data_IF_112193805692
#
_entry.id   IF_112193805692
#
_cell.length_a   1.000
_cell.length_b   1.000
_cell.length_c   1.000
_cell.angle_alpha   90.00
_cell.angle_beta   90.00
_cell.angle_gamma   90.00
#
_symmetry.space_group_name_H-M   'P 1'
#
loop_
_entity.id
_entity.type
_entity.pdbx_description
1 polymer ?
#
# COMPACT_ATOMS: atom_id res chain seq x y z
N UNK A 1 -18.05 -3.66 6.87
CA UNK A 1 -16.52 -3.32 6.58
C UNK A 1 -15.84 -2.16 6.43
N UNK A 2 -16.68 -1.39 6.40
CA UNK A 2 -16.57 0.18 6.50
C UNK A 2 -15.68 0.59 7.47
N UNK A 3 -15.41 0.41 8.94
CA UNK A 3 -14.61 0.39 9.84
C UNK A 3 -12.63 0.06 8.74
N UNK A 4 -12.75 -0.65 8.99
CA UNK A 4 -11.14 -1.09 8.55
C UNK A 4 -10.86 -0.45 7.51
N UNK A 5 -11.98 -0.39 5.99
CA UNK A 5 -11.25 0.54 4.93
C UNK A 5 -11.43 1.38 5.30
N UNK A 6 -11.81 2.19 6.05
CA UNK A 6 -11.96 3.77 6.34
C UNK A 6 -10.59 4.08 7.03
N UNK A 7 -10.26 2.90 8.29
CA UNK A 7 -8.99 2.82 8.82
C UNK A 7 -7.64 2.77 7.83
N UNK A 8 -7.75 1.62 7.05
CA UNK A 8 -6.89 1.83 5.78
C UNK A 8 -6.12 3.03 4.86
N UNK A 9 -7.23 3.56 4.80
CA UNK A 9 -7.33 4.95 3.77
C UNK A 9 -6.73 5.97 4.72
N UNK A 10 -6.88 6.01 6.00
CA UNK A 10 -6.10 7.36 6.70
C UNK A 10 -4.98 6.66 6.98
N UNK A 11 -4.49 5.41 7.18
CA UNK A 11 -3.17 4.90 6.98
C UNK A 11 -2.71 4.81 5.69
N UNK A 12 -2.87 5.23 4.53
CA UNK A 12 -2.81 5.46 3.46
C UNK A 12 -2.18 7.06 3.24
N UNK A 13 -3.31 7.44 3.77
CA UNK A 13 -3.00 9.43 3.60
C UNK A 13 -1.66 9.42 4.52
N UNK A 14 -1.34 9.00 5.87
CA UNK A 14 -0.52 9.39 6.30
C UNK A 14 0.89 8.62 5.77
N UNK A 15 1.06 8.01 5.25
CA UNK A 15 1.85 7.21 4.95
C UNK A 15 2.00 8.19 3.36
N UNK A 16 1.56 8.79 2.44
CA UNK A 16 1.71 9.31 1.90
C UNK A 16 2.00 10.79 2.31
N UNK A 17 1.51 11.10 3.26
CA UNK A 17 1.95 12.64 3.84
C UNK A 17 3.48 12.53 4.03
N UNK A 18 3.91 11.56 5.07
CA UNK A 18 5.31 11.41 5.37
C UNK A 18 6.09 11.47 4.00
N UNK A 19 5.82 10.33 2.97
CA UNK A 19 6.89 10.18 1.93
C UNK A 19 6.80 11.86 1.50
N UNK A 20 5.77 12.61 1.05
CA UNK A 20 6.28 13.51 0.79
C UNK A 20 7.00 14.64 1.07
N UNK A 21 6.83 14.72 2.82
CA UNK A 21 7.29 15.62 3.80
C UNK A 21 8.71 14.98 3.63
N UNK A 22 9.00 13.61 3.61
CA UNK A 22 11.03 13.10 4.12
C UNK A 22 11.49 12.46 2.28
N UNK A 23 11.04 12.85 1.43
CA UNK A 23 11.45 12.35 0.31
C UNK A 23 12.75 12.43 -0.49
N UNK A 24 13.68 13.30 0.18
CA UNK A 24 15.02 13.43 0.00
C UNK A 24 15.70 12.45 0.69
N UNK A 25 15.56 12.42 2.18
CA UNK A 25 16.27 10.89 2.36
C UNK A 25 15.75 9.43 2.14
N UNK A 26 14.28 9.18 2.38
CA UNK A 26 13.53 8.09 1.63
C UNK A 26 14.23 7.59 -0.09
N UNK A 27 14.41 8.89 -1.13
CA UNK A 27 15.15 8.30 -2.39
C UNK A 27 16.31 7.65 -1.97
N UNK A 28 17.50 8.77 -1.35
CA UNK A 28 18.60 7.59 -0.83
C UNK A 28 18.37 6.33 -0.05
N UNK A 29 17.66 5.91 0.66
CA UNK A 29 17.16 5.10 1.72
C UNK A 29 17.00 4.05 0.53
N UNK A 30 16.12 3.82 -0.55
CA UNK A 30 15.47 3.48 -1.64
C UNK A 30 16.93 2.94 -2.81
N UNK A 31 17.33 4.15 -2.73
CA UNK A 31 18.84 3.07 -3.46
C UNK A 31 19.82 2.32 -3.08
N UNK A 32 19.41 1.88 -1.54
CA UNK A 32 20.21 0.71 -0.85
C UNK A 32 19.53 -0.01 -0.77
N UNK A 33 17.84 -0.05 -0.56
CA UNK A 33 17.17 -1.28 -0.26
C UNK A 33 16.00 -0.85 -0.77
N UNK A 34 15.25 -1.33 -1.74
CA UNK A 34 13.96 -1.05 -2.26
C UNK A 34 13.20 -2.72 -2.25
N UNK A 35 11.44 -2.58 -2.59
CA UNK A 35 11.08 -4.13 -2.66
C UNK A 35 10.30 -3.35 -4.00
N UNK A 36 10.19 -4.74 -4.74
CA UNK A 36 9.53 -4.10 -5.79
C UNK A 36 7.85 -4.46 -5.32
N UNK A 37 6.93 -3.72 -5.73
CA UNK A 37 5.65 -3.52 -5.92
C UNK A 37 4.90 -4.07 -7.02
N UNK A 38 3.94 -4.20 -6.72
CA UNK A 38 2.93 -5.29 -8.10
C UNK A 38 2.39 -4.43 -9.23
N UNK A 39 2.65 -2.72 -9.03
CA UNK A 39 2.20 -1.79 -9.65
C UNK A 39 3.49 -1.16 -10.75
N UNK A 40 4.57 -2.08 -10.15
CA UNK A 40 5.79 -1.70 -11.27
C UNK A 40 6.62 -1.29 -10.63
N UNK A 41 6.56 -0.44 -9.78
CA UNK A 41 7.00 0.51 -8.91
C UNK A 41 8.58 0.11 -7.80
N UNK A 42 8.49 1.06 -7.11
CA UNK A 42 9.43 0.50 -5.59
C UNK A 42 8.97 1.45 -4.26
N UNK A 43 8.85 0.43 -3.10
CA UNK A 43 8.52 1.12 -2.05
C UNK A 43 10.02 0.47 -1.52
N UNK A 44 10.05 1.14 0.21
CA UNK A 44 11.09 1.20 1.30
C UNK A 44 10.87 -0.27 1.46
N UNK A 45 11.71 -1.09 2.46
CA UNK A 45 11.79 -2.19 2.84
C UNK A 45 10.15 -2.14 4.12
N UNK A 46 9.49 -3.43 4.32
CA UNK A 46 8.35 -3.39 5.12
C UNK A 46 8.54 -2.87 6.61
N UNK A 47 9.42 -3.03 6.83
CA UNK A 47 10.09 -2.79 8.54
C UNK A 47 9.41 -1.29 8.54
N UNK A 48 10.57 -0.76 7.51
CA UNK A 48 10.33 0.86 7.56
C UNK A 48 8.81 1.24 7.57
N UNK A 49 8.54 0.75 6.37
CA UNK A 49 6.92 1.45 6.51
C UNK A 49 5.98 1.41 7.54
N UNK A 50 6.06 0.06 7.74
CA UNK A 50 5.24 -0.57 9.46
C UNK A 50 5.82 0.11 10.54
N UNK A 51 7.01 0.77 10.49
CA UNK A 51 7.78 1.07 11.69
C UNK A 51 7.21 2.58 11.59
N UNK A 52 7.07 3.07 10.12
CA UNK A 52 6.30 4.53 10.21
C UNK A 52 4.97 4.70 10.07
N UNK A 53 4.52 3.90 9.77
CA UNK A 53 2.87 3.84 9.88
C UNK A 53 2.20 3.63 11.12
N UNK A 54 3.38 2.76 11.92
CA UNK A 54 3.19 2.77 13.45
C UNK A 54 3.04 3.56 14.28
N UNK A 55 4.06 4.95 14.07
CA UNK A 55 4.08 5.71 14.77
C UNK A 55 3.53 7.19 14.76
N UNK A 56 2.88 7.27 13.39
CA UNK A 56 1.79 8.17 12.43
C UNK A 56 0.19 7.69 13.04
N UNK A 57 -0.19 6.46 13.52
CA UNK A 57 -1.30 6.02 13.56
C UNK A 57 -1.40 4.81 14.52
N UNK A 58 -1.18 5.64 15.94
CA UNK A 58 -1.22 4.58 17.63
C UNK A 58 -2.40 3.67 17.29
N UNK A 59 -3.34 3.87 16.70
CA UNK A 59 -4.57 2.52 16.49
C UNK A 59 -3.93 1.43 16.07
N UNK A 60 -2.93 1.26 15.01
CA UNK A 60 -2.29 0.19 14.85
C UNK A 60 -1.31 -0.54 15.33
N UNK A 61 -1.23 0.34 16.60
CA UNK A 61 -0.16 -0.60 17.04
C UNK A 61 -0.69 -1.32 18.38
N UNK A 62 -2.48 -0.93 18.21
CA UNK A 62 -2.98 -2.16 19.36
C UNK A 62 -3.15 -3.31 18.40
N UNK A 63 -3.30 -2.97 16.82
CA UNK A 63 -3.75 -4.31 15.95
C UNK A 63 -2.16 -5.37 15.53
N UNK A 64 -1.02 -4.58 15.82
CA UNK A 64 0.19 -5.05 15.13
C UNK A 64 0.56 -6.56 16.30
N UNK A 65 0.16 -6.64 17.44
CA UNK A 65 0.35 -7.75 18.03
C UNK A 65 -0.53 -8.75 17.81
N UNK A 66 -2.10 -9.09 17.71
CA UNK A 66 -2.68 -10.19 17.06
C UNK A 66 -2.41 -10.28 15.72
N UNK A 67 -1.33 -9.32 14.72
CA UNK A 67 -1.38 -9.69 13.27
C UNK A 67 0.02 -10.36 13.51
N UNK A 68 1.27 -9.53 14.05
CA UNK A 68 2.76 -10.63 14.21
C UNK A 68 2.02 -12.48 14.50
N UNK A 69 1.47 -12.54 15.79
CA UNK A 69 1.08 -14.01 15.92
C UNK A 69 -0.18 -14.57 14.89
N UNK A 70 -0.47 -14.01 14.11
CA UNK A 70 -1.24 -14.64 12.93
C UNK A 70 -0.64 -14.60 11.60
N UNK A 71 0.37 -13.74 11.22
CA UNK A 71 1.49 -13.85 10.18
C UNK A 71 2.75 -13.01 10.45
N UNK A 72 3.44 -13.22 10.66
CA UNK A 72 5.03 -12.69 10.90
C UNK A 72 5.54 -12.09 9.92
N UNK A 73 5.24 -12.38 8.73
CA UNK A 73 5.59 -11.85 6.93
C UNK A 73 4.97 -10.67 6.98
N UNK A 74 5.89 -9.54 6.99
CA UNK A 74 6.02 -8.34 6.92
C UNK A 74 5.51 -7.73 5.58
N UNK A 75 5.76 -8.43 4.82
CA UNK A 75 5.29 -8.00 3.22
C UNK A 75 3.98 -8.21 3.06
N UNK A 76 3.19 -9.49 3.79
CA UNK A 76 1.99 -9.74 3.85
C UNK A 76 1.48 -8.10 4.45
N UNK A 77 1.84 -8.09 5.89
CA UNK A 77 1.32 -7.03 6.94
C UNK A 77 1.23 -5.46 6.06
N UNK A 78 2.16 -5.66 4.46
CA UNK A 78 1.71 -4.57 3.89
C UNK A 78 0.99 -4.25 3.18
N UNK A 79 0.88 -5.70 2.52
CA UNK A 79 -0.47 -5.70 1.63
C UNK A 79 -1.56 -5.59 2.34
N UNK A 80 -1.69 -6.69 3.39
CA UNK A 80 -3.70 -6.25 3.94
C UNK A 80 -3.51 -4.60 4.13
N UNK A 81 -2.57 -3.78 4.77
CA UNK A 81 -2.89 -2.75 5.10
C UNK A 81 -2.80 -1.19 3.50
N UNK A 82 -2.75 -2.18 2.63
CA UNK A 82 -2.80 -1.13 1.24
C UNK A 82 -1.64 -0.66 1.03
N UNK A 83 -0.59 -0.66 1.62
CA UNK A 83 0.44 -0.10 1.60
C UNK A 83 1.44 -0.45 0.32
N UNK A 84 1.40 -1.66 -0.08
CA UNK A 84 2.03 -2.39 -1.02
C UNK A 84 2.14 -1.96 -2.66
N UNK A 85 2.61 -0.37 -2.59
CA UNK A 85 2.54 0.06 -3.48
C UNK A 85 3.59 1.24 -3.87
N UNK A 86 4.01 1.92 -4.86
CA UNK A 86 4.93 2.64 -5.22
C UNK A 86 4.58 4.03 -4.73
N UNK A 87 4.85 4.68 -3.70
CA UNK A 87 4.43 6.06 -3.11
C UNK A 87 4.53 7.34 -3.96
N UNK A 88 5.77 7.10 -4.97
CA UNK A 88 6.37 8.34 -5.58
C UNK A 88 5.59 8.62 -6.62
N UNK A 89 5.00 7.07 -7.49
CA UNK A 89 4.44 7.41 -8.58
C UNK A 89 2.89 7.97 -8.26
N UNK A 90 2.31 7.63 -6.78
CA UNK A 90 1.26 8.27 -6.31
C UNK A 90 1.43 9.82 -6.50
N UNK A 91 1.98 9.99 -5.29
CA UNK A 91 2.55 11.61 -5.74
C UNK A 91 2.98 12.37 -6.66
N UNK A 92 3.21 11.68 -7.62
CA UNK A 92 3.52 12.51 -8.61
C UNK A 92 2.18 12.28 -9.99
N UNK A 93 1.45 11.34 -9.83
CA UNK A 93 0.38 11.63 -10.23
C UNK A 93 -1.14 10.89 -9.57
N UNK A 94 -1.47 11.98 -8.75
CA UNK A 94 -2.88 11.86 -7.93
C UNK A 94 -3.93 11.45 -8.56
N UNK A 95 -4.21 11.28 -10.07
CA UNK A 95 -5.08 10.81 -10.87
C UNK A 95 -4.94 9.21 -10.64
N UNK A 96 -3.71 8.74 -10.59
CA UNK A 96 -3.54 7.18 -10.77
C UNK A 96 -3.92 6.69 -9.26
N UNK A 97 -4.47 6.97 -8.68
CA UNK A 97 -5.03 6.12 -7.87
C UNK A 97 -5.63 4.95 -8.14
N UNK A 98 -5.73 3.98 -8.68
CA UNK A 98 -5.83 3.08 -8.69
C UNK A 98 -6.76 2.22 -7.33
N UNK A 99 -8.25 2.61 -7.25
CA UNK A 99 -8.65 1.77 -5.92
C UNK A 99 -8.14 0.26 -6.77
N UNK A 100 -7.74 -0.62 -5.97
CA UNK A 100 -7.53 -1.94 -6.03
C UNK A 100 -9.29 -2.32 -5.73
N UNK A 101 -10.11 -1.96 -6.91
CA UNK A 101 -11.12 -2.66 -6.94
C UNK A 101 -11.03 -4.34 -7.28
N UNK A 102 -12.02 -4.91 -6.57
CA UNK A 102 -11.79 -6.48 -6.78
C UNK A 102 -12.20 -6.65 -8.10
N UNK A 103 -11.48 -7.31 -8.94
CA UNK A 103 -11.69 -7.82 -10.44
C UNK A 103 -13.39 -8.39 -10.13
N UNK A 104 -14.26 -7.97 -10.09
CA UNK A 104 -15.82 -8.66 -10.37
C UNK A 104 -16.08 -8.22 -11.67
N UNK A 105 -15.95 -9.48 -12.45
CA UNK A 105 -16.19 -9.60 -13.49
C UNK A 105 -16.04 -8.97 -15.11
N UNK A 106 -15.47 -9.69 -15.48
CA UNK A 106 -14.83 -9.26 -16.96
C UNK A 106 -15.73 -10.69 -17.80
N UNK A 107 -17.26 -10.80 -18.41
CA UNK A 107 -17.33 -11.72 -19.23
C UNK A 107 -16.93 -12.00 -20.45
N UNK A 108 -16.13 -12.85 -20.32
CA UNK A 108 -15.26 -13.30 -21.82
C UNK A 108 -16.24 -13.20 -22.59
N UNK A 109 -16.58 -12.85 -23.87
CA UNK A 109 -16.28 -13.33 -25.05
C UNK A 109 -17.33 -12.12 -26.05
N UNK A 110 -16.65 -11.26 -27.21
CA UNK A 110 -17.96 -10.45 -27.67
C UNK A 110 -18.93 -11.68 -28.39
N UNK A 111 -19.99 -11.04 -28.64
CA UNK A 111 -20.87 -11.50 -29.73
C UNK A 111 -20.22 -11.60 -31.41
N UNK A 112 -19.92 -12.91 -31.25
CA UNK A 112 -20.20 -12.90 -32.94
C UNK A 112 -21.49 -12.84 -33.82
N UNK A 113 -21.43 -12.11 -34.82
CA UNK A 113 -22.79 -11.80 -35.48
C UNK A 113 -22.64 -13.24 -36.71
N UNK A 114 -24.17 -13.32 -36.53
CA UNK A 114 -24.98 -14.35 -37.65
C UNK A 114 -24.29 -14.52 -38.95
N UNK A 115 -23.63 -15.66 -39.24
CA UNK A 115 -23.93 -16.25 -41.00
C UNK A 115 -24.24 -17.99 -40.78
#
# INVERSE_FOLDING_TARGET
>A
MAFFENFTQVIRQKWLDYVQSNRAWLTLQMQQTSVRTPDGGRRPSSFLVLGVVNALEPKLSNLMVPFYKLNPDEDALVEVLGLNFDPEMVLDNPDHTQTIEAQDDQPLLPDSPDM
#
